data_IF_730351537052
#
_entry.id   IF_730351537052
#
_cell.length_a   1.000
_cell.length_b   1.000
_cell.length_c   1.000
_cell.angle_alpha   90.00
_cell.angle_beta   90.00
_cell.angle_gamma   90.00
#
_symmetry.space_group_name_H-M   'P 1'
#
loop_
_entity.id
_entity.type
_entity.pdbx_description
1 polymer ?
#
# COMPACT_ATOMS: atom_id res chain seq x y z
N UNK A 1 -17.75 -4.61 -11.54
CA UNK A 1 -17.85 -3.05 -10.91
C UNK A 1 -16.05 -3.29 -10.22
N UNK A 2 -15.54 -2.07 -10.63
CA UNK A 2 -13.82 -1.28 -10.21
C UNK A 2 -14.22 -1.35 -8.70
N UNK A 3 -12.65 -1.62 -8.23
CA UNK A 3 -12.65 -1.10 -6.55
C UNK A 3 -12.03 0.18 -6.70
N UNK A 4 -13.18 1.07 -5.99
CA UNK A 4 -12.40 2.08 -5.54
C UNK A 4 -11.12 2.34 -4.66
N UNK A 5 -10.41 3.46 -5.05
CA UNK A 5 -9.46 3.22 -4.30
C UNK A 5 -9.81 4.65 -3.16
N UNK A 6 -9.19 4.45 -1.93
CA UNK A 6 -9.61 5.34 -0.66
C UNK A 6 -8.83 6.91 -1.25
N UNK A 7 -10.22 7.81 -0.89
CA UNK A 7 -10.12 9.06 -1.52
C UNK A 7 -9.27 10.06 -0.34
N UNK A 8 -8.26 10.05 -0.33
CA UNK A 8 -7.29 10.70 0.38
C UNK A 8 -7.52 12.40 0.77
N UNK A 9 -8.27 12.71 0.37
CA UNK A 9 -9.21 14.40 0.31
C UNK A 9 -9.54 14.43 1.42
N UNK A 10 -10.42 13.16 1.43
CA UNK A 10 -11.74 12.98 2.51
C UNK A 10 -10.96 12.88 3.55
N UNK A 11 -9.89 12.69 4.16
CA UNK A 11 -9.01 12.04 5.07
C UNK A 11 -7.95 12.99 6.21
N UNK A 12 -8.06 14.51 5.09
CA UNK A 12 -6.66 15.45 5.27
C UNK A 12 -7.74 16.08 6.88
N UNK A 13 -8.33 15.63 7.60
CA UNK A 13 -8.95 16.74 8.78
C UNK A 13 -7.96 16.50 10.24
N UNK A 14 -7.53 15.51 10.36
CA UNK A 14 -6.80 15.29 11.27
C UNK A 14 -5.75 13.93 10.85
N UNK A 15 -4.91 14.02 12.03
CA UNK A 15 -3.92 12.39 11.66
C UNK A 15 -4.75 11.22 12.10
N UNK A 16 -4.02 10.20 11.61
CA UNK A 16 -4.68 9.15 11.20
C UNK A 16 -4.14 7.96 11.90
N UNK A 17 -4.58 7.22 12.76
CA UNK A 17 -3.55 5.68 13.20
C UNK A 17 -3.57 4.76 11.61
N UNK A 18 -2.54 4.24 11.61
CA UNK A 18 -1.91 3.91 10.38
C UNK A 18 -1.18 2.52 10.77
N UNK A 19 -0.90 1.51 10.46
CA UNK A 19 0.26 0.70 9.97
C UNK A 19 0.79 1.00 8.69
N UNK A 20 1.94 1.07 8.22
CA UNK A 20 2.90 0.86 7.03
C UNK A 20 3.19 -0.53 6.79
N UNK A 21 2.69 -0.84 5.25
CA UNK A 21 2.49 -1.96 5.27
C UNK A 21 3.76 -2.51 3.75
N UNK A 22 3.99 -1.99 3.61
CA UNK A 22 5.06 -2.00 2.39
C UNK A 22 6.15 -0.51 2.55
N UNK A 23 7.46 -0.90 2.25
CA UNK A 23 8.23 0.93 2.13
C UNK A 23 9.47 0.12 0.82
N UNK A 24 9.28 0.88 -0.01
CA UNK A 24 10.10 1.06 -0.68
C UNK A 24 11.12 2.87 -1.14
N UNK A 25 11.02 3.84 -0.86
CA UNK A 25 11.92 4.12 -0.27
C UNK A 25 11.11 5.84 0.71
N UNK A 26 11.43 6.49 1.05
CA UNK A 26 10.64 8.07 2.00
C UNK A 26 9.98 8.24 0.90
N UNK A 27 9.76 8.68 -0.39
CA UNK A 27 9.00 9.33 -0.84
C UNK A 27 7.90 8.07 -1.46
N UNK A 28 7.98 6.49 -1.07
CA UNK A 28 7.38 5.57 -1.89
C UNK A 28 7.04 4.74 -0.90
N UNK A 29 5.77 4.29 0.24
CA UNK A 29 5.39 3.50 1.40
C UNK A 29 4.01 3.64 0.90
N UNK A 30 3.54 2.48 1.61
CA UNK A 30 2.13 2.32 1.59
C UNK A 30 1.33 2.01 3.29
N UNK A 31 0.34 2.27 3.16
CA UNK A 31 -0.19 2.94 4.55
C UNK A 31 -1.47 2.21 5.12
N UNK A 32 -1.88 1.50 5.89
CA UNK A 32 -3.49 1.16 6.01
C UNK A 32 -4.00 1.79 7.27
N UNK A 33 -5.18 2.06 6.96
CA UNK A 33 -5.68 2.81 8.00
C UNK A 33 -6.22 1.89 9.33
N UNK A 34 -5.75 2.09 10.41
CA UNK A 34 -6.02 1.58 11.58
C UNK A 34 -7.77 1.00 11.69
N UNK A 35 -8.52 2.07 11.40
CA UNK A 35 -10.20 2.29 11.54
C UNK A 35 -10.86 1.22 10.79
N UNK A 36 -10.15 1.00 9.95
CA UNK A 36 -10.91 -0.24 8.61
C UNK A 36 -10.53 -1.84 8.69
N UNK A 37 -9.50 -2.07 9.78
CA UNK A 37 -8.28 -3.45 9.88
C UNK A 37 -9.43 -4.21 9.68
N UNK A 38 -10.07 -3.85 11.55
CA UNK A 38 -11.10 -5.30 11.40
C UNK A 38 -12.43 -5.57 9.96
N UNK A 39 -12.55 -4.73 10.03
CA UNK A 39 -14.10 -5.08 8.43
C UNK A 39 -13.27 -5.75 7.22
N UNK A 40 -11.49 -4.89 7.08
CA UNK A 40 -10.57 -5.60 6.26
C UNK A 40 -10.69 -6.96 6.62
N UNK A 41 -10.78 -7.79 7.95
CA UNK A 41 -9.68 -9.09 8.23
C UNK A 41 -11.41 -9.73 7.75
N UNK A 42 -12.51 -9.08 8.52
CA UNK A 42 -13.29 -10.24 7.90
C UNK A 42 -13.47 -10.46 6.53
N UNK A 43 -13.52 -8.89 5.66
CA UNK A 43 -13.50 -9.28 4.16
C UNK A 43 -12.99 -10.24 3.72
N UNK A 44 -11.86 -10.43 4.25
CA UNK A 44 -10.19 -11.78 3.85
C UNK A 44 -11.04 -13.03 4.30
N UNK A 45 -11.46 -13.02 5.89
CA UNK A 45 -11.76 -14.41 5.83
C UNK A 45 -12.50 -14.87 4.96
N UNK A 46 -13.62 -13.88 4.98
CA UNK A 46 -15.07 -14.14 3.61
C UNK A 46 -14.75 -14.70 2.21
N UNK A 47 -13.43 -13.83 2.10
CA UNK A 47 -12.89 -14.16 1.02
C UNK A 47 -12.17 -15.53 1.01
N UNK A 48 -11.36 -15.99 1.84
CA UNK A 48 -10.94 -17.35 2.00
C UNK A 48 -11.81 -18.12 2.35
N UNK A 49 -12.93 -18.31 2.47
CA UNK A 49 -13.97 -18.91 3.17
C UNK A 49 -14.60 -19.71 1.71
N UNK A 50 -14.85 -18.29 1.22
CA UNK A 50 -15.41 -18.27 -0.49
C UNK A 50 -14.90 -18.94 -1.20
N UNK A 51 -13.59 -18.93 -1.31
CA UNK A 51 -13.08 -19.21 -2.30
C UNK A 51 -12.32 -21.11 -1.85
N UNK A 52 -12.26 -20.65 -1.14
CA UNK A 52 -11.82 -22.54 -0.27
C UNK A 52 -13.07 -23.59 -0.45
N UNK A 53 -13.85 -23.14 -0.31
CA UNK A 53 -15.42 -23.69 -0.64
C UNK A 53 -15.57 -24.15 -2.21
N UNK A 54 -15.78 -23.13 -3.31
CA UNK A 54 -16.50 -22.87 -4.58
C UNK A 54 -15.25 -21.92 -5.46
N UNK A 55 -14.05 -21.93 -5.05
CA UNK A 55 -13.15 -21.48 -5.70
C UNK A 55 -12.92 -21.89 -7.20
N UNK A 56 -13.19 -23.50 -7.51
CA UNK A 56 -12.94 -23.65 -8.56
C UNK A 56 -14.28 -23.32 -9.68
N UNK A 57 -14.67 -23.14 -8.97
CA UNK A 57 -16.02 -22.47 -9.53
C UNK A 57 -15.75 -21.26 -10.60
N UNK A 58 -14.92 -20.54 -9.98
CA UNK A 58 -14.16 -18.70 -10.60
C UNK A 58 -12.98 -18.66 -10.70
N UNK A 59 -12.53 -20.00 -11.52
CA UNK A 59 -11.23 -19.58 -12.34
C UNK A 59 -11.38 -18.96 -13.19
N UNK A 60 -10.33 -18.11 -13.39
CA UNK A 60 -10.35 -17.63 -15.54
C UNK A 60 -9.76 -18.21 -16.36
N UNK A 61 -10.32 -18.29 -17.04
CA UNK A 61 -9.44 -19.03 -18.74
C UNK A 61 -9.08 -17.60 -18.77
N UNK A 62 -7.24 -17.89 -19.57
CA UNK A 62 -6.52 -17.21 -19.92
C UNK A 62 -6.97 -15.96 -20.41
N UNK A 63 -7.96 -16.61 -21.89
CA UNK A 63 -8.39 -15.61 -22.83
C UNK A 63 -9.28 -14.75 -22.25
N UNK A 64 -9.70 -14.85 -21.15
CA UNK A 64 -10.51 -14.35 -20.01
C UNK A 64 -9.67 -12.89 -19.06
N UNK A 65 -8.54 -12.87 -18.99
CA UNK A 65 -7.53 -12.45 -18.41
C UNK A 65 -7.11 -10.88 -18.64
N UNK A 66 -8.08 -9.71 -18.30
CA UNK A 66 -8.07 -8.53 -18.47
C UNK A 66 -7.22 -7.91 -17.85
N UNK A 67 -6.20 -6.87 -18.40
CA UNK A 67 -5.32 -5.77 -17.94
C UNK A 67 -6.37 -4.38 -17.35
N UNK A 68 -6.34 -4.60 -15.56
CA UNK A 68 -7.25 -3.61 -15.39
C UNK A 68 -8.38 -4.36 -14.27
N UNK A 69 -8.48 -5.22 -14.42
CA UNK A 69 -9.43 -6.32 -13.85
C UNK A 69 -9.54 -6.38 -12.60
N UNK A 70 -10.07 -6.53 -11.62
CA UNK A 70 -10.20 -6.55 -10.30
C UNK A 70 -9.98 -8.17 -10.30
N UNK A 71 -9.09 -9.18 -9.44
CA UNK A 71 -9.53 -10.41 -9.45
C UNK A 71 -8.89 -11.30 -8.08
N UNK A 72 -9.26 -12.04 -7.74
CA UNK A 72 -8.83 -12.86 -6.42
C UNK A 72 -7.81 -14.02 -6.95
N UNK A 73 -6.85 -13.58 -5.78
CA UNK A 73 -5.26 -14.81 -5.60
C UNK A 73 -5.32 -15.37 -4.81
N UNK A 74 -4.67 -16.59 -4.71
CA UNK A 74 -4.37 -17.55 -3.60
C UNK A 74 -2.82 -17.04 -2.62
N UNK A 75 -2.39 -16.60 -1.72
CA UNK A 75 -1.37 -16.13 -1.16
C UNK A 75 -1.23 -16.66 0.46
N UNK A 76 -0.67 -17.69 -0.02
CA UNK A 76 -0.47 -18.92 0.95
C UNK A 76 -1.19 -19.83 1.60
N UNK A 77 -1.58 -19.74 3.24
CA UNK A 77 -2.95 -19.83 3.48
C UNK A 77 -4.06 -19.37 3.14
N UNK A 78 -4.01 -17.85 2.70
CA UNK A 78 -5.54 -17.23 2.66
C UNK A 78 -5.36 -16.64 1.15
N UNK A 79 -6.43 -16.20 0.82
CA UNK A 79 -6.63 -15.52 -0.74
C UNK A 79 -6.85 -13.93 -0.74
N UNK A 80 -6.64 -13.15 -1.50
CA UNK A 80 -6.25 -11.63 -1.12
C UNK A 80 -6.86 -11.62 -2.81
N UNK A 81 -7.11 -10.20 -3.19
CA UNK A 81 -7.58 -9.27 -4.09
C UNK A 81 -6.29 -8.19 -4.69
N UNK A 82 -6.68 -8.12 -5.80
CA UNK A 82 -5.72 -7.44 -6.87
C UNK A 82 -6.29 -6.70 -8.14
N UNK A 83 -5.53 -6.39 -8.49
CA UNK A 83 -6.22 -6.05 -10.04
C UNK A 83 -4.55 -6.58 -11.11
N UNK A 84 -4.69 -6.99 -11.99
CA UNK A 84 -4.23 -7.63 -13.48
C UNK A 84 -3.82 -6.15 -13.96
N UNK A 85 -2.31 -6.00 -13.44
CA UNK A 85 -1.51 -5.11 -14.53
C UNK A 85 -0.62 -5.51 -15.71
N UNK A 86 -0.37 -6.99 -15.60
CA UNK A 86 0.05 -7.08 -17.15
C UNK A 86 -0.26 -8.97 -17.43
N UNK A 87 -0.21 -9.22 -18.67
CA UNK A 87 -0.25 -10.77 -19.13
C UNK A 87 0.60 -11.02 -19.92
N UNK A 88 1.54 -11.77 -19.51
CA UNK A 88 3.10 -12.16 -20.26
C UNK A 88 3.02 -12.90 -20.94
N UNK A 89 3.83 -12.99 -22.26
CA UNK A 89 3.60 -14.28 -23.58
C UNK A 89 4.25 -15.54 -22.61
N UNK A 90 4.59 -15.73 -21.37
CA UNK A 90 5.28 -16.87 -20.78
C UNK A 90 4.33 -17.82 -20.11
N UNK A 91 2.27 -17.04 -20.09
CA UNK A 91 1.28 -17.72 -19.50
C UNK A 91 1.56 -17.43 -17.99
N UNK A 92 2.23 -16.27 -17.26
CA UNK A 92 2.01 -15.34 -16.35
C UNK A 92 1.43 -13.79 -16.32
N UNK A 93 0.67 -13.99 -14.51
CA UNK A 93 -0.34 -12.51 -14.89
C UNK A 93 0.35 -11.41 -13.49
N UNK A 94 0.83 -10.21 -14.37
CA UNK A 94 1.22 -9.63 -12.80
C UNK A 94 -0.15 -9.22 -12.21
N UNK A 95 0.30 -9.02 -10.89
CA UNK A 95 -1.57 -8.44 -10.04
C UNK A 95 -0.62 -7.76 -9.13
N UNK A 96 -1.28 -6.31 -8.78
CA UNK A 96 -1.32 -5.53 -7.93
C UNK A 96 -2.03 -5.75 -6.87
N UNK A 97 -1.22 -6.19 -5.51
CA UNK A 97 -2.00 -6.30 -4.14
C UNK A 97 -2.63 -5.32 -3.93
N UNK A 98 -3.49 -4.16 -4.42
CA UNK A 98 -3.52 -2.87 -3.65
C UNK A 98 -3.78 -2.46 -2.54
N UNK A 99 -4.16 -3.47 -1.61
CA UNK A 99 -4.63 -3.58 -0.47
C UNK A 99 -3.00 -3.63 0.46
N UNK A 100 -1.74 -4.03 0.03
CA UNK A 100 -0.74 -4.23 0.40
C UNK A 100 0.16 -3.12 -0.46
N UNK A 101 -0.16 -2.44 -1.57
CA UNK A 101 1.14 -2.38 -2.72
C UNK A 101 1.97 -2.90 -3.08
N UNK A 102 1.80 -4.07 -2.99
CA UNK A 102 2.96 -5.17 -3.77
C UNK A 102 2.30 -5.63 -4.87
N UNK A 103 3.42 -5.90 -5.36
CA UNK A 103 2.84 -6.69 -6.93
C UNK A 103 3.55 -8.44 -6.95
N UNK A 104 2.80 -9.37 -7.63
CA UNK A 104 2.95 -10.57 -7.51
C UNK A 104 3.09 -11.05 -8.98
N UNK A 105 3.52 -11.89 -9.47
CA UNK A 105 3.39 -12.59 -10.78
C UNK A 105 2.86 -14.52 -10.60
N UNK A 106 1.71 -14.46 -11.41
CA UNK A 106 1.38 -16.00 -10.94
C UNK A 106 0.82 -16.77 -11.88
N UNK A 107 0.57 -17.79 -12.48
CA UNK A 107 0.41 -18.19 -13.72
C UNK A 107 -1.33 -17.91 -14.04
N UNK A 108 -1.37 -18.11 -14.87
CA UNK A 108 -2.53 -17.47 -15.51
C UNK A 108 -3.99 -18.30 -15.05
N UNK A 109 -3.49 -19.90 -14.45
CA UNK A 109 -4.51 -20.64 -13.98
C UNK A 109 -4.59 -20.48 -12.18
N UNK A 110 -3.30 -19.99 -11.98
CA UNK A 110 -4.36 -19.14 -10.51
C UNK A 110 -4.74 -17.79 -10.43
N UNK A 111 -5.42 -17.29 -10.96
CA UNK A 111 -6.04 -16.09 -11.34
C UNK A 111 -7.85 -16.58 -11.47
N UNK A 112 -8.42 -16.19 -10.00
CA UNK A 112 -9.65 -15.57 -10.25
C UNK A 112 -10.42 -14.75 -10.21
N UNK A 113 -11.84 -14.94 -10.46
CA UNK A 113 -13.03 -14.09 -10.58
C UNK A 113 -12.92 -13.36 -8.88
N UNK A 114 -13.13 -12.24 -8.88
CA UNK A 114 -13.12 -11.84 -7.74
C UNK A 114 -14.84 -11.16 -7.93
N UNK A 115 -15.76 -12.05 -6.79
CA UNK A 115 -17.13 -11.60 -6.81
C UNK A 115 -17.52 -9.95 -6.12
N UNK A 116 -18.64 -9.66 -7.05
CA UNK A 116 -19.05 -8.20 -7.11
C UNK A 116 -18.88 -7.48 -5.27
N UNK A 117 -19.48 -8.44 -4.52
CA UNK A 117 -19.43 -8.25 -3.06
C UNK A 117 -18.46 -7.80 -2.12
N UNK A 118 -17.22 -8.40 -2.90
CA UNK A 118 -15.58 -8.25 -2.46
C UNK A 118 -15.15 -7.28 -2.90
N UNK A 119 -15.82 -6.80 -3.99
CA UNK A 119 -15.73 -5.42 -4.58
C UNK A 119 -15.83 -3.68 -4.08
N UNK A 120 -17.29 -4.25 -2.85
CA UNK A 120 -17.52 -3.22 -2.53
C UNK A 120 -16.50 -1.92 -1.69
N UNK A 121 -15.57 -3.10 -0.79
CA UNK A 121 -15.17 -2.49 -0.06
C UNK A 121 -13.68 -1.74 -0.83
N UNK A 122 -13.46 -0.50 -0.69
CA UNK A 122 -11.84 -0.01 -1.19
C UNK A 122 -11.19 -0.31 -1.17
N UNK A 123 -9.63 -0.27 -2.22
CA UNK A 123 -8.30 -0.84 -1.40
C UNK A 123 -7.78 -0.14 -0.28
N UNK A 124 -7.45 -0.67 0.39
CA UNK A 124 -6.99 -0.39 1.96
C UNK A 124 -5.52 0.08 2.10
N UNK A 125 -4.94 -0.12 0.78
CA UNK A 125 -3.59 0.44 0.66
C UNK A 125 -3.53 1.88 0.39
N UNK A 126 -3.02 2.69 1.12
CA UNK A 126 -2.62 4.18 0.82
C UNK A 126 -1.38 4.37 0.27
N UNK A 127 -0.85 5.00 -1.10
CA UNK A 127 0.24 5.19 -1.51
C UNK A 127 0.27 6.40 -0.73
N UNK A 128 1.68 6.40 -0.03
CA UNK A 128 2.60 7.68 0.56
C UNK A 128 4.28 8.34 -0.09
N UNK A 129 3.86 9.46 0.09
CA UNK A 129 5.11 9.99 0.19
C UNK A 129 5.45 11.17 1.47
N UNK A 130 7.21 10.68 2.07
CA UNK A 130 7.03 11.56 3.44
C UNK A 130 7.41 13.09 2.69
N UNK A 131 6.40 14.13 2.94
CA UNK A 131 6.39 15.33 2.76
C UNK A 131 7.88 16.14 3.09
N UNK A 132 8.11 17.10 2.25
CA UNK A 132 9.59 18.48 2.70
C UNK A 132 10.42 17.44 2.68
N UNK A 133 10.87 16.39 2.56
CA UNK A 133 12.20 15.18 1.97
C UNK A 133 12.54 15.52 0.86
N UNK A 134 13.87 15.03 0.72
CA UNK A 134 14.50 14.91 -0.74
C UNK A 134 15.96 13.57 -0.62
N UNK A 135 16.33 13.57 -1.91
CA UNK A 135 17.43 12.49 -1.80
C UNK A 135 18.45 13.87 -1.80
N UNK A 136 20.04 13.54 -1.33
CA UNK A 136 21.00 14.70 -1.88
C UNK A 136 21.17 14.59 -2.68
N UNK A 137 21.18 13.72 -3.96
CA UNK A 137 21.59 13.81 -5.07
C UNK A 137 20.69 13.46 -6.07
N UNK A 138 20.90 13.84 -7.37
CA UNK A 138 19.62 13.82 -8.05
C UNK A 138 18.65 13.80 -7.73
N UNK A 139 17.68 12.66 -8.27
CA UNK A 139 16.02 12.28 -8.32
C UNK A 139 15.51 11.27 -7.29
N UNK A 140 16.75 9.92 -7.44
CA UNK A 140 16.72 9.15 -6.57
C UNK A 140 17.09 8.88 -4.69
N UNK A 141 16.36 8.40 -4.65
CA UNK A 141 16.99 7.80 -2.77
C UNK A 141 18.19 6.86 -3.19
N UNK A 142 19.40 6.85 -2.54
CA UNK A 142 20.25 6.04 -2.32
C UNK A 142 19.81 4.76 -1.83
N UNK A 143 20.07 3.83 -2.44
CA UNK A 143 19.94 2.44 -1.39
C UNK A 143 20.26 2.14 0.02
N UNK A 144 21.33 2.94 0.52
CA UNK A 144 21.19 2.80 1.90
C UNK A 144 20.16 3.71 2.90
N UNK A 145 19.69 4.98 1.92
CA UNK A 145 18.77 5.65 2.42
C UNK A 145 17.36 4.91 2.42
N UNK A 146 17.31 4.00 1.02
CA UNK A 146 15.78 3.37 0.85
C UNK A 146 16.20 2.04 2.35
N UNK A 147 16.97 1.41 2.15
CA UNK A 147 17.22 0.47 2.96
C UNK A 147 17.12 0.69 4.74
N UNK A 148 17.73 2.13 4.99
CA UNK A 148 17.28 2.66 6.48
C UNK A 148 15.59 2.97 6.58
N UNK A 149 15.34 3.01 5.57
CA UNK A 149 13.89 4.19 5.50
C UNK A 149 12.75 2.61 5.93
N UNK A 150 12.95 1.36 4.95
CA UNK A 150 12.67 0.43 4.76
C UNK A 150 12.52 -0.41 6.47
N UNK A 151 14.07 -0.65 7.09
CA UNK A 151 14.16 -1.24 8.41
C UNK A 151 13.75 0.05 9.82
N UNK A 152 13.38 1.34 9.17
CA UNK A 152 12.58 2.19 10.64
C UNK A 152 11.09 1.90 10.42
N UNK A 153 10.60 2.23 9.43
CA UNK A 153 9.02 1.86 9.18
C UNK A 153 8.26 0.50 8.97
N UNK A 154 9.06 -0.36 7.96
CA UNK A 154 8.23 -1.12 7.70
C UNK A 154 7.27 -2.09 8.67
N UNK A 155 6.22 -2.39 8.46
CA UNK A 155 5.56 -3.01 9.56
C UNK A 155 5.00 -2.47 10.96
N UNK A 156 6.07 -0.78 11.37
CA UNK A 156 5.89 -0.23 11.94
C UNK A 156 4.28 0.64 12.45
N UNK A 157 3.66 0.80 13.67
CA UNK A 157 2.32 1.14 13.14
C UNK A 157 2.39 3.03 13.96
N UNK A 158 1.89 4.04 13.49
CA UNK A 158 1.60 4.98 14.22
C UNK A 158 1.25 6.54 13.34
N UNK A 159 1.21 7.65 13.21
CA UNK A 159 0.53 8.62 13.25
C UNK A 159 0.73 9.71 11.67
N UNK A 160 -0.26 9.37 10.51
CA UNK A 160 0.44 9.90 9.14
C UNK A 160 -0.64 11.53 9.15
N UNK A 161 -0.46 12.44 9.24
CA UNK A 161 -1.08 13.66 8.48
C UNK A 161 -0.67 13.85 7.24
N UNK A 162 -1.91 14.27 6.70
CA UNK A 162 -1.68 14.53 4.92
C UNK A 162 -1.65 16.06 4.64
N UNK A 163 -0.31 16.17 3.80
CA UNK A 163 -0.91 17.82 3.48
C UNK A 163 -0.45 18.01 2.34
N UNK A 164 -0.80 16.96 1.46
CA UNK A 164 -1.13 17.58 0.36
C UNK A 164 -1.25 15.73 -0.42
N UNK A 165 -2.04 15.79 -1.34
CA UNK A 165 -3.11 14.80 -1.83
C UNK A 165 -2.24 14.30 -3.59
N UNK A 166 -2.23 13.23 -4.31
CA UNK A 166 -1.74 13.06 -5.36
C UNK A 166 -3.01 12.12 -6.17
N UNK A 167 -3.38 12.83 -7.27
CA UNK A 167 -4.82 12.25 -8.09
C UNK A 167 -5.74 11.71 -6.74
N UNK A 168 -6.00 12.12 -5.82
CA UNK A 168 -7.00 11.63 -4.52
C UNK A 168 -6.99 10.29 -4.26
N UNK A 169 -5.73 9.52 -4.45
CA UNK A 169 -5.39 8.06 -3.75
C UNK A 169 -4.56 8.15 -3.31
N UNK A 170 -3.45 9.51 -3.65
CA UNK A 170 -2.09 9.04 -3.14
C UNK A 170 -1.90 9.93 -2.26
N UNK A 171 -1.29 10.42 -0.91
CA UNK A 171 -0.55 11.50 -0.43
C UNK A 171 0.53 11.57 0.53
N UNK A 172 0.65 13.16 0.50
CA UNK A 172 2.02 13.20 0.62
C UNK A 172 1.70 13.77 2.46
N UNK A 173 2.82 13.05 3.12
CA UNK A 173 2.32 13.13 4.58
C UNK A 173 3.37 13.52 5.76
N UNK A 174 3.29 14.14 6.63
CA UNK A 174 4.17 13.69 7.49
C UNK A 174 3.96 12.33 8.69
N UNK A 175 4.71 11.73 9.02
CA UNK A 175 4.72 10.52 9.59
C UNK A 175 5.56 11.04 11.08
N UNK A 176 4.70 10.09 11.76
CA UNK A 176 5.22 9.80 13.33
C UNK A 176 5.22 8.42 13.66
N UNK A 177 6.26 7.74 13.74
CA UNK A 177 6.02 6.11 14.12
C UNK A 177 6.44 6.25 15.78
N UNK A 178 5.26 4.85 16.18
CA UNK A 178 5.72 4.48 17.91
C UNK A 178 7.08 4.31 18.13
N UNK A 179 7.60 4.93 18.95
CA UNK A 179 8.79 4.39 19.56
C UNK A 179 8.24 3.80 21.01
N UNK A 180 9.04 2.64 21.65
CA UNK A 180 9.14 1.85 22.63
C UNK A 180 8.43 0.70 22.66
N UNK A 181 8.78 -0.55 23.42
CA UNK A 181 8.35 -1.52 23.68
C UNK A 181 7.13 -1.80 24.85
N UNK A 182 7.17 -0.55 25.11
CA UNK A 182 6.09 -0.89 26.66
C UNK A 182 5.05 -0.10 26.41
N UNK A 183 3.33 -0.80 25.95
CA UNK A 183 2.46 -0.09 26.44
C UNK A 183 2.47 1.40 27.22
N UNK A 184 3.63 1.87 28.40
CA UNK A 184 3.35 2.80 29.36
C UNK A 184 4.26 3.87 28.67
N UNK A 185 4.57 3.87 27.63
CA UNK A 185 5.71 4.98 27.39
C UNK A 185 5.55 5.77 25.78
N UNK A 186 4.45 6.09 25.65
CA UNK A 186 3.85 6.72 24.25
C UNK A 186 5.04 7.49 23.43
N UNK A 187 6.23 7.60 23.07
CA UNK A 187 6.61 8.32 22.28
C UNK A 187 6.54 8.25 20.78
N UNK A 188 5.95 9.41 20.59
CA UNK A 188 6.05 9.61 19.07
C UNK A 188 7.46 10.34 18.34
N UNK A 189 8.19 9.26 17.40
CA UNK A 189 9.39 9.87 16.77
C UNK A 189 8.96 10.56 15.26
N UNK A 190 9.06 11.73 14.75
CA UNK A 190 9.01 12.52 13.79
C UNK A 190 9.75 11.38 12.61
N UNK A 191 9.54 11.08 11.72
CA UNK A 191 10.58 10.25 10.79
C UNK A 191 11.40 11.22 10.24
N UNK A 192 10.68 11.98 9.44
CA UNK A 192 11.59 13.15 8.48
C UNK A 192 12.63 13.52 9.57
N UNK A 193 12.54 14.35 11.01
CA UNK A 193 13.49 14.50 11.54
C UNK A 193 14.34 13.42 11.88
N UNK A 194 14.17 12.26 12.31
CA UNK A 194 15.13 11.25 12.21
C UNK A 194 15.83 11.10 10.97
N UNK A 195 15.32 10.91 9.55
CA UNK A 195 15.91 10.65 8.24
C UNK A 195 17.17 11.71 7.78
N UNK A 196 16.73 13.14 8.79
CA UNK A 196 17.88 14.54 8.45
C UNK A 196 18.85 14.34 8.98
N UNK A 197 18.48 13.83 10.69
CA UNK A 197 19.33 13.72 11.48
C UNK A 197 20.37 13.20 11.29
N UNK A 198 20.25 11.55 10.64
CA UNK A 198 20.76 10.60 10.31
C UNK A 198 21.81 10.66 8.82
N UNK A 199 21.75 11.97 8.54
CA UNK A 199 21.87 12.19 6.92
C UNK A 199 21.71 11.23 6.19
N UNK A 200 20.30 10.83 5.88
CA UNK A 200 19.81 10.18 5.18
C UNK A 200 18.47 10.82 4.16
N UNK A 201 18.46 12.39 4.28
CA UNK A 201 17.83 12.54 3.77
C UNK A 201 17.78 14.46 3.79
N UNK A 202 17.58 15.45 3.15
CA UNK A 202 17.41 16.74 3.52
C UNK A 202 16.16 17.12 3.16
N UNK A 203 15.94 18.55 3.52
CA UNK A 203 14.74 19.23 4.24
C UNK A 203 14.76 19.61 2.29
N UNK A 204 13.11 19.86 2.01
CA UNK A 204 12.96 20.20 1.17
C UNK A 204 11.32 21.23 1.10
N UNK A 205 11.68 22.71 0.47
CA UNK A 205 10.22 23.14 0.20
C UNK A 205 9.13 22.74 -0.49
N UNK A 206 9.17 21.90 -1.25
CA UNK A 206 8.19 21.67 -2.19
C UNK A 206 7.97 20.09 -1.69
N UNK A 207 6.36 20.42 -1.62
CA UNK A 207 5.44 19.29 -1.89
C UNK A 207 5.30 18.71 -3.35
N UNK A 208 6.22 17.62 -3.69
CA UNK A 208 6.27 16.99 -5.25
C UNK A 208 5.09 16.72 -5.21
N UNK A 209 4.27 17.30 -5.87
CA UNK A 209 2.69 16.67 -6.64
C UNK A 209 2.60 15.87 -8.06
N UNK A 210 3.68 16.21 -8.48
CA UNK A 210 3.66 16.29 -9.96
C UNK A 210 4.63 15.27 -10.76
N UNK A 211 5.56 14.46 -9.67
CA UNK A 211 6.48 13.46 -10.45
C UNK A 211 6.60 12.92 -9.27
N UNK A 212 5.81 12.12 -8.39
CA UNK A 212 5.46 11.51 -7.38
C UNK A 212 5.18 9.56 -7.82
N UNK A 213 6.33 8.49 -7.76
CA UNK A 213 6.43 7.08 -7.95
C UNK A 213 4.83 6.54 -8.16
N UNK A 214 3.61 7.48 -7.92
CA UNK A 214 2.26 6.72 -7.98
C UNK A 214 1.46 7.31 -8.73
N UNK A 215 1.96 7.94 -9.77
CA UNK A 215 1.61 8.44 -11.10
C UNK A 215 1.91 7.83 -12.22
#
# INVERSE_FOLDING_TARGET
>A
MEVECINTRLLARSPLAVKIVKVDSSSLFWAQLKTSNEDFQELLEDLTRRMTRKGHMLRLLPDHIIVGEAVAIREGRGWQRGVVTDVNGDWTVAVSLHDWGRSVERPCFEVYILEDRFRQMRWQGIPCGLAYTAPFSGSSWSRKAKDLTKFLINQQEGHISILGTVRDEGALVELKIRSGGNAREYHEINFKETLIKLGYAQHSDKLRTGSHPFI
#
